data_IF_475250488106
#
_entry.id   IF_475250488106
#
_cell.length_a   1.000
_cell.length_b   1.000
_cell.length_c   1.000
_cell.angle_alpha   90.00
_cell.angle_beta   90.00
_cell.angle_gamma   90.00
#
_symmetry.space_group_name_H-M   'P 1'
#
loop_
_entity.id
_entity.type
_entity.pdbx_description
1 polymer ?
#
# COMPACT_ATOMS: atom_id res chain seq x y z
N UNK A 1 10.38 -28.46 12.36
CA UNK A 1 10.57 -28.35 13.92
C UNK A 1 12.07 -27.99 14.48
N UNK A 2 12.06 -27.72 16.05
CA UNK A 2 13.12 -28.17 16.63
C UNK A 2 13.85 -29.62 17.11
N UNK A 3 13.47 -30.54 16.35
CA UNK A 3 13.74 -31.84 16.84
C UNK A 3 13.93 -32.18 15.17
N UNK A 4 13.30 -31.31 14.27
CA UNK A 4 13.79 -32.08 12.65
C UNK A 4 15.33 -32.02 12.83
N UNK A 5 15.88 -33.14 12.08
CA UNK A 5 17.07 -33.41 11.74
C UNK A 5 17.39 -32.82 10.73
N UNK A 6 18.81 -31.91 10.76
CA UNK A 6 18.90 -31.31 9.93
C UNK A 6 19.24 -32.26 7.78
N UNK A 7 19.56 -33.08 8.18
CA UNK A 7 19.78 -34.43 6.99
C UNK A 7 18.52 -34.96 6.12
N UNK A 8 17.35 -34.97 6.98
CA UNK A 8 15.68 -34.85 6.93
C UNK A 8 15.47 -33.36 5.72
N UNK A 9 15.71 -32.28 6.51
CA UNK A 9 15.64 -31.05 5.83
C UNK A 9 15.94 -30.98 4.30
N UNK A 10 16.93 -31.25 4.61
CA UNK A 10 18.15 -31.06 3.23
C UNK A 10 17.71 -32.15 2.00
N UNK A 11 17.09 -33.43 2.80
CA UNK A 11 16.66 -34.54 1.64
C UNK A 11 15.16 -33.97 1.54
N UNK A 12 14.22 -33.55 2.07
CA UNK A 12 13.38 -32.51 1.24
C UNK A 12 12.97 -31.50 0.66
N UNK A 13 14.32 -30.85 0.70
CA UNK A 13 14.80 -29.58 -0.04
C UNK A 13 15.07 -30.24 -1.35
N UNK A 14 16.02 -31.37 -1.10
CA UNK A 14 16.47 -31.54 -2.56
C UNK A 14 15.53 -32.43 -3.89
N UNK A 15 14.58 -32.91 -2.65
CA UNK A 15 13.46 -33.53 -3.53
C UNK A 15 12.52 -32.77 -3.77
N UNK A 16 11.95 -31.58 -3.31
CA UNK A 16 11.63 -30.60 -3.65
C UNK A 16 11.64 -29.83 -4.75
N UNK A 17 13.28 -29.67 -5.07
CA UNK A 17 14.00 -28.98 -5.93
C UNK A 17 13.55 -30.23 -7.64
N UNK A 18 13.94 -31.25 -7.30
CA UNK A 18 13.51 -32.19 -8.16
C UNK A 18 12.59 -32.09 -8.58
N UNK A 19 11.15 -31.54 -7.83
CA UNK A 19 9.68 -31.33 -8.48
C UNK A 19 10.00 -30.27 -9.23
N UNK A 20 10.96 -29.05 -9.60
CA UNK A 20 10.87 -27.96 -10.45
C UNK A 20 9.93 -27.20 -8.96
N UNK A 21 9.83 -27.41 -7.73
CA UNK A 21 9.48 -26.27 -6.79
C UNK A 21 10.82 -25.25 -6.20
N UNK A 22 10.44 -24.59 -5.84
CA UNK A 22 11.51 -23.27 -5.33
C UNK A 22 10.77 -23.53 -3.38
N UNK A 23 12.04 -24.24 -2.57
CA UNK A 23 11.84 -24.39 -1.25
C UNK A 23 12.45 -23.34 -0.79
N UNK A 24 11.24 -22.63 0.56
CA UNK A 24 12.37 -21.78 1.54
C UNK A 24 11.87 -22.89 2.51
N UNK A 25 13.43 -22.49 2.97
CA UNK A 25 13.31 -23.09 4.58
C UNK A 25 12.18 -22.04 5.53
N UNK A 26 11.73 -22.51 6.32
CA UNK A 26 10.96 -21.28 7.50
C UNK A 26 11.11 -22.05 9.11
N UNK A 27 11.47 -21.39 9.78
CA UNK A 27 11.40 -21.62 11.11
C UNK A 27 9.64 -22.10 11.82
N UNK A 28 9.37 -23.04 12.15
CA UNK A 28 8.13 -23.35 12.61
C UNK A 28 7.50 -21.97 13.77
N UNK A 29 6.73 -20.88 13.01
CA UNK A 29 6.19 -20.23 13.36
C UNK A 29 4.61 -20.62 13.12
N UNK A 30 3.79 -19.47 14.02
CA UNK A 30 2.53 -19.07 13.84
C UNK A 30 2.45 -18.69 12.13
N UNK A 31 1.77 -18.79 11.24
CA UNK A 31 1.37 -18.55 10.21
C UNK A 31 2.68 -18.95 9.21
N UNK A 32 3.94 -19.89 9.62
CA UNK A 32 5.27 -19.61 8.91
C UNK A 32 5.65 -17.63 8.13
N UNK A 33 5.79 -18.03 6.88
CA UNK A 33 5.97 -17.37 5.79
C UNK A 33 4.71 -16.64 5.78
N UNK A 34 3.82 -17.22 4.73
CA UNK A 34 2.99 -16.21 3.86
C UNK A 34 1.15 -16.12 4.99
N UNK A 35 0.97 -17.17 5.47
CA UNK A 35 0.13 -16.90 6.39
C UNK A 35 0.41 -15.70 7.59
N UNK A 36 1.29 -15.40 7.83
CA UNK A 36 2.27 -14.67 8.84
C UNK A 36 2.42 -13.14 7.91
N UNK A 37 3.05 -12.94 6.43
CA UNK A 37 3.28 -12.06 5.90
C UNK A 37 2.36 -11.28 5.51
N UNK A 38 1.43 -11.99 4.90
CA UNK A 38 0.09 -11.83 4.32
C UNK A 38 -0.96 -11.06 5.10
N UNK A 39 -0.97 -11.18 6.42
CA UNK A 39 -2.14 -10.82 7.40
C UNK A 39 -2.41 -9.31 7.54
N UNK A 40 -1.43 -8.07 7.36
CA UNK A 40 -0.88 -7.07 6.73
C UNK A 40 -2.14 -6.33 5.62
N UNK A 41 -2.58 -7.52 4.39
CA UNK A 41 -3.28 -7.34 2.92
C UNK A 41 -5.06 -7.14 3.54
N UNK A 42 -5.28 -7.86 4.63
CA UNK A 42 -6.70 -7.93 4.84
C UNK A 42 -6.76 -6.84 6.08
N UNK A 43 -5.60 -6.85 6.94
CA UNK A 43 -6.08 -6.17 7.95
C UNK A 43 -5.89 -4.41 7.52
N UNK A 44 -5.10 -4.05 6.99
CA UNK A 44 -5.36 -2.87 6.76
C UNK A 44 -6.46 -2.18 5.79
N UNK A 45 -7.22 -3.50 4.74
CA UNK A 45 -8.38 -3.24 4.22
C UNK A 45 -9.34 -3.34 5.05
N UNK A 46 -9.28 -4.68 5.97
CA UNK A 46 -10.46 -4.33 6.75
C UNK A 46 -10.39 -2.95 8.24
N UNK A 47 -9.88 -2.38 8.54
CA UNK A 47 -9.51 -1.40 9.47
C UNK A 47 -9.90 0.03 8.38
N UNK A 48 -9.70 0.06 7.19
CA UNK A 48 -10.16 1.35 6.20
C UNK A 48 -11.82 1.16 6.33
N UNK A 49 -12.09 -0.09 5.89
CA UNK A 49 -13.88 0.09 5.57
C UNK A 49 -14.21 0.19 6.92
N UNK A 50 -14.01 -0.61 8.57
CA UNK A 50 -14.15 -0.09 9.51
C UNK A 50 -14.14 1.35 10.21
N UNK A 51 -13.23 2.13 9.31
CA UNK A 51 -13.20 3.45 9.57
C UNK A 51 -14.16 4.42 8.13
N UNK A 52 -15.03 3.62 7.13
CA UNK A 52 -15.41 4.48 6.39
C UNK A 52 -14.61 4.97 5.53
N UNK A 53 -13.09 4.96 5.32
CA UNK A 53 -12.48 5.64 4.50
C UNK A 53 -12.58 5.65 3.10
N UNK A 54 -13.03 4.08 2.92
CA UNK A 54 -13.10 4.08 1.72
C UNK A 54 -13.62 2.86 1.16
N UNK A 55 -14.55 2.51 0.23
CA UNK A 55 -15.59 1.58 -0.37
C UNK A 55 -15.04 0.41 -1.31
N UNK A 56 -15.10 -0.77 -0.53
CA UNK A 56 -14.51 -2.09 -1.45
C UNK A 56 -14.06 -1.72 -2.99
N UNK A 57 -15.07 -1.34 -3.76
CA UNK A 57 -14.56 -1.53 -4.81
C UNK A 57 -13.58 -0.49 -5.25
N UNK A 58 -13.52 0.54 -4.57
CA UNK A 58 -11.98 1.58 -4.92
C UNK A 58 -10.95 1.10 -4.14
N UNK A 59 -11.47 0.47 -3.09
CA UNK A 59 -9.94 -0.31 -2.25
C UNK A 59 -9.08 -1.67 -2.95
N UNK A 60 -10.17 -2.10 -3.76
CA UNK A 60 -9.70 -3.50 -4.56
C UNK A 60 -9.28 -3.03 -5.85
N UNK A 61 -9.77 -1.69 -6.69
CA UNK A 61 -9.02 -1.53 -7.66
C UNK A 61 -8.03 -0.68 -7.02
N UNK A 62 -7.61 0.37 -6.25
CA UNK A 62 -6.25 0.82 -6.06
C UNK A 62 -5.08 -0.55 -6.00
N UNK A 63 -5.52 -1.35 -4.98
CA UNK A 63 -4.62 -2.50 -4.91
C UNK A 63 -3.89 -3.04 -6.14
N UNK A 64 -5.18 -3.96 -7.37
CA UNK A 64 -4.89 -4.08 -8.46
C UNK A 64 -4.58 -3.32 -9.29
N UNK A 65 -4.39 -1.93 -9.49
CA UNK A 65 -3.79 -0.85 -9.61
C UNK A 65 -2.31 -1.13 -9.69
N UNK A 66 -2.07 -1.26 -8.55
CA UNK A 66 -0.95 -1.41 -7.76
C UNK A 66 -0.17 -2.85 -8.02
N UNK A 67 -0.50 -3.85 -8.97
CA UNK A 67 -0.05 -5.24 -9.61
C UNK A 67 -0.79 -6.27 -8.48
N UNK A 68 -1.59 -6.15 -7.72
CA UNK A 68 -1.74 -7.23 -6.95
C UNK A 68 -2.68 -8.08 -8.10
N UNK A 69 -3.00 -9.43 -8.08
CA UNK A 69 -3.80 -10.63 -9.22
C UNK A 69 -5.19 -9.76 -8.59
N UNK A 70 -5.77 -9.41 -7.61
CA UNK A 70 -6.85 -9.39 -6.70
C UNK A 70 -6.81 -8.42 -5.85
N UNK A 71 -8.20 -7.54 -5.59
CA UNK A 71 -7.88 -6.52 -4.47
C UNK A 71 -8.17 -7.60 -2.92
N UNK A 72 -8.06 -6.70 -1.80
CA UNK A 72 -8.33 -7.81 -0.70
C UNK A 72 -9.89 -8.11 -0.30
N UNK A 73 -10.77 -7.63 -0.72
CA UNK A 73 -11.73 -7.77 -0.85
C UNK A 73 -12.45 -9.03 -1.44
N UNK A 74 -12.47 -9.09 -3.15
CA UNK A 74 -12.74 -9.65 -3.99
C UNK A 74 -11.53 -11.14 -3.02
N UNK A 75 -10.67 -11.19 -2.68
CA UNK A 75 -9.59 -12.33 -2.56
C UNK A 75 -10.17 -12.98 -0.48
N UNK A 76 -10.74 -12.11 0.31
CA UNK A 76 -11.48 -12.58 1.29
C UNK A 76 -13.07 -13.44 0.71
N UNK A 77 -13.57 -12.83 -0.24
CA UNK A 77 -14.94 -13.30 -1.05
C UNK A 77 -14.00 -14.67 -1.69
N UNK A 78 -13.47 -14.73 -1.75
CA UNK A 78 -12.43 -15.95 -2.67
C UNK A 78 -12.62 -16.89 -1.66
N UNK A 79 -11.98 -16.77 -0.80
CA UNK A 79 -10.98 -17.67 0.19
C UNK A 79 -12.53 -17.81 1.07
N UNK A 80 -13.53 -17.27 1.51
CA UNK A 80 -14.54 -17.59 2.11
C UNK A 80 -14.33 -16.63 3.35
N UNK A 81 -14.65 -15.82 4.08
CA UNK A 81 -14.68 -14.57 5.70
C UNK A 81 -14.47 -15.56 6.77
N UNK A 82 -15.35 -16.70 6.56
CA UNK A 82 -15.00 -17.29 7.48
C UNK A 82 -13.59 -17.96 7.69
N UNK A 83 -13.42 -18.50 6.94
CA UNK A 83 -11.91 -19.65 6.73
C UNK A 83 -10.74 -18.38 6.98
N UNK A 84 -10.79 -17.30 6.00
CA UNK A 84 -10.19 -15.90 6.76
C UNK A 84 -9.91 -15.58 7.87
N UNK A 85 -11.09 -15.18 8.56
CA UNK A 85 -11.34 -15.11 10.00
C UNK A 85 -10.42 -15.52 11.19
N UNK A 86 -11.05 -17.45 10.60
CA UNK A 86 -10.33 -18.53 11.51
C UNK A 86 -8.75 -18.33 11.54
N UNK A 87 -8.64 -18.25 10.13
CA UNK A 87 -6.69 -18.19 10.07
C UNK A 87 -6.45 -17.03 11.11
N UNK A 88 -6.99 -16.04 10.84
CA UNK A 88 -6.49 -14.67 11.52
C UNK A 88 -6.24 -14.83 13.19
N UNK A 89 -7.55 -15.21 13.33
CA UNK A 89 -7.69 -16.06 15.18
C UNK A 89 -6.63 -16.85 15.82
N UNK A 90 -6.62 -17.72 14.80
CA UNK A 90 -5.32 -18.41 14.75
C UNK A 90 -3.87 -18.01 15.13
N UNK A 91 -3.63 -17.16 14.04
CA UNK A 91 -2.45 -16.62 13.91
C UNK A 91 -2.35 -15.59 14.94
N UNK A 92 -3.23 -14.74 15.09
CA UNK A 92 -3.33 -13.58 16.52
C UNK A 92 -3.36 -14.76 17.86
N UNK A 93 -3.68 -15.96 18.55
CA UNK A 93 -3.66 -16.24 19.37
C UNK A 93 -2.56 -17.10 19.62
N UNK A 94 -1.79 -17.39 18.59
CA UNK A 94 -1.20 -18.52 19.01
C UNK A 94 0.74 -17.48 18.69
N UNK A 95 0.60 -15.88 18.71
CA UNK A 95 1.31 -15.16 18.81
C UNK A 95 0.65 -14.47 19.99
N UNK A 96 0.14 -15.13 20.85
CA UNK A 96 -0.11 -14.55 22.15
C UNK A 96 -0.48 -13.03 21.84
N UNK A 97 -1.48 -12.79 21.56
CA UNK A 97 -2.84 -12.27 20.69
C UNK A 97 -1.95 -10.25 20.74
N UNK A 98 -0.79 -10.35 19.94
CA UNK A 98 0.01 -9.80 19.09
C UNK A 98 -1.06 -8.29 18.13
N UNK A 99 -1.55 -7.14 19.21
CA UNK A 99 -2.35 -6.57 18.08
C UNK A 99 -2.23 -6.00 17.01
N UNK A 100 -1.02 -6.54 16.46
CA UNK A 100 -0.50 -6.61 14.78
C UNK A 100 -1.49 -7.44 14.07
N UNK A 101 -1.90 -8.34 14.66
CA UNK A 101 -2.67 -10.02 14.40
C UNK A 101 -3.95 -9.72 14.65
N UNK A 102 -4.85 -8.39 14.96
CA UNK A 102 -6.04 -8.53 15.81
C UNK A 102 -7.36 -8.56 14.89
N UNK A 103 -8.10 -9.50 14.76
CA UNK A 103 -9.17 -9.89 13.59
C UNK A 103 -10.07 -8.34 14.05
N UNK A 104 -10.80 -8.71 12.80
CA UNK A 104 -11.57 -7.30 12.38
C UNK A 104 -13.13 -7.59 12.93
N UNK A 105 -13.91 -6.67 13.32
CA UNK A 105 -15.44 -6.36 13.54
C UNK A 105 -15.90 -6.89 12.42
N UNK A 106 -15.62 -5.86 11.32
CA UNK A 106 -16.26 -6.27 9.74
C UNK A 106 -16.28 -7.70 9.28
N UNK A 107 -15.19 -8.09 9.65
CA UNK A 107 -15.20 -9.33 8.92
C UNK A 107 -16.10 -10.30 9.89
N UNK A 108 -16.01 -10.02 11.56
CA UNK A 108 -16.59 -10.97 12.52
C UNK A 108 -18.46 -10.42 11.90
N UNK A 109 -18.52 -9.57 11.78
CA UNK A 109 -19.96 -9.60 11.34
C UNK A 109 -20.89 -9.99 10.17
N UNK A 110 -19.66 -9.96 8.81
CA UNK A 110 -19.80 -10.25 7.93
C UNK A 110 -20.00 -12.06 7.95
N UNK A 111 -19.26 -12.54 8.69
CA UNK A 111 -19.37 -14.39 8.91
C UNK A 111 -20.57 -14.23 10.02
N UNK A 112 -21.03 -13.52 10.89
CA UNK A 112 -21.77 -13.42 11.69
C UNK A 112 -23.34 -13.73 10.85
N UNK A 113 -23.40 -12.82 10.20
CA UNK A 113 -24.41 -12.21 8.65
C UNK A 113 -24.57 -13.37 8.15
N UNK A 114 -23.79 -14.53 7.70
CA UNK A 114 -23.78 -15.31 6.53
C UNK A 114 -23.27 -14.85 5.14
N UNK A 115 -22.37 -14.05 5.12
CA UNK A 115 -21.57 -13.08 3.94
C UNK A 115 -20.49 -13.79 3.43
N UNK A 116 -20.55 -15.25 3.53
CA UNK A 116 -19.22 -15.62 3.64
C UNK A 116 -18.27 -15.66 1.92
N UNK A 117 -19.17 -15.09 1.54
CA UNK A 117 -18.39 -14.52 0.23
C UNK A 117 -18.96 -15.48 -1.12
N UNK A 118 -17.79 -15.88 -2.25
CA UNK A 118 -18.67 -16.50 -3.28
C UNK A 118 -19.45 -18.03 -2.93
N UNK A 119 -18.76 -18.55 -2.26
CA UNK A 119 -19.55 -20.13 -1.41
C UNK A 119 -21.03 -19.73 -0.73
N UNK A 120 -21.09 -18.44 -0.77
CA UNK A 120 -22.83 -18.34 0.01
C UNK A 120 -23.24 -17.04 -0.89
N UNK A 121 -22.74 -17.20 -2.15
CA UNK A 121 -23.32 -16.13 -2.72
C UNK A 121 -23.00 -14.63 -2.83
N UNK A 122 -22.54 -14.31 -1.71
CA UNK A 122 -22.78 -13.20 -1.11
C UNK A 122 -21.22 -13.15 -0.50
N UNK A 123 -20.61 -12.27 -0.34
CA UNK A 123 -19.59 -11.72 1.06
C UNK A 123 -19.23 -9.85 0.98
N UNK A 124 -18.52 -9.30 0.44
CA UNK A 124 -18.65 -7.33 -0.17
C UNK A 124 -19.25 -7.24 -0.91
N UNK A 125 -19.20 -8.55 -1.95
CA UNK A 125 -20.01 -8.52 -3.36
C UNK A 125 -21.04 -9.35 -3.57
N UNK A 126 -21.98 -9.26 -4.50
CA UNK A 126 -22.77 -10.53 -4.80
C UNK A 126 -22.11 -11.19 -5.77
N UNK A 127 -22.48 -12.50 -5.96
CA UNK A 127 -22.20 -13.63 -6.84
C UNK A 127 -23.42 -13.83 -7.47
N UNK A 128 -23.00 -13.92 -8.99
CA UNK A 128 -21.92 -14.07 -9.77
C UNK A 128 -21.24 -12.65 -10.53
N UNK A 129 -22.00 -11.36 -9.88
CA UNK A 129 -21.75 -10.24 -10.88
C UNK A 129 -20.42 -10.21 -9.95
N UNK A 130 -19.84 -10.12 -8.91
CA UNK A 130 -18.71 -9.58 -8.75
C UNK A 130 -18.34 -8.11 -7.81
N UNK A 131 -17.08 -7.68 -8.22
CA UNK A 131 -16.68 -6.71 -8.16
C UNK A 131 -17.21 -5.20 -9.16
N UNK A 132 -17.84 -4.47 -8.89
CA UNK A 132 -18.68 -3.26 -9.80
C UNK A 132 -17.33 -2.46 -10.82
N UNK A 133 -17.88 -2.32 -11.70
CA UNK A 133 -16.76 -1.26 -13.04
C UNK A 133 -16.54 -0.03 -11.72
N UNK A 134 -15.63 0.25 -11.72
CA UNK A 134 -15.45 1.88 -11.30
C UNK A 134 -15.74 2.61 -12.36
N UNK A 135 -16.37 4.17 -12.47
CA UNK A 135 -16.81 5.07 -13.51
C UNK A 135 -15.09 5.27 -13.77
N UNK A 136 -15.17 5.71 -15.38
CA UNK A 136 -13.89 6.34 -15.79
C UNK A 136 -13.68 7.47 -16.08
N UNK A 137 -12.56 8.02 -15.70
CA UNK A 137 -12.36 9.52 -15.36
C UNK A 137 -12.83 10.00 -16.13
N UNK A 138 -13.32 11.39 -15.86
CA UNK A 138 -13.60 12.30 -16.63
C UNK A 138 -12.71 13.38 -17.19
N UNK A 139 -12.34 12.92 -18.49
CA UNK A 139 -11.30 13.65 -19.51
C UNK A 139 -11.30 15.12 -19.17
N UNK A 140 -12.61 15.86 -19.29
CA UNK A 140 -12.67 17.41 -18.71
C UNK A 140 -12.04 17.88 -17.60
N UNK A 141 -11.87 17.20 -16.59
CA UNK A 141 -11.25 17.43 -15.52
C UNK A 141 -10.11 17.34 -15.53
N UNK A 142 -9.42 16.64 -16.59
CA UNK A 142 -7.52 16.71 -16.92
C UNK A 142 -7.31 18.10 -17.70
N UNK A 143 -8.71 18.63 -18.61
CA UNK A 143 -7.73 19.45 -19.54
C UNK A 143 -8.35 20.65 -18.79
N UNK A 144 -9.37 21.06 -17.63
CA UNK A 144 -9.58 22.31 -16.67
C UNK A 144 -8.67 22.32 -15.94
N UNK A 145 -8.07 21.67 -15.31
CA UNK A 145 -6.89 21.23 -13.93
C UNK A 145 -5.50 22.02 -15.10
N UNK A 146 -4.97 21.53 -16.38
CA UNK A 146 -4.48 21.96 -16.66
C UNK A 146 -4.72 23.35 -17.70
N UNK A 147 -5.65 23.72 -18.00
CA UNK A 147 -5.96 25.23 -18.75
C UNK A 147 -6.03 26.19 -17.62
N UNK A 148 -6.13 25.69 -16.49
CA UNK A 148 -5.90 26.92 -15.16
C UNK A 148 -4.99 26.91 -14.61
N UNK A 149 -4.21 26.36 -15.02
CA UNK A 149 -2.45 26.21 -14.56
C UNK A 149 -1.14 27.17 -15.13
N UNK A 150 -0.49 28.10 -14.60
CA UNK A 150 0.18 29.05 -14.79
C UNK A 150 1.73 28.55 -14.29
N UNK A 151 2.03 28.12 -13.01
CA UNK A 151 3.05 27.39 -13.14
C UNK A 151 2.86 26.64 -12.43
N UNK A 152 4.12 25.98 -12.42
CA UNK A 152 4.18 23.98 -11.79
C UNK A 152 5.28 23.76 -12.09
N UNK A 153 5.51 23.07 -10.80
CA UNK A 153 6.73 22.71 -10.58
C UNK A 153 6.89 20.98 -9.56
N UNK A 154 7.96 19.97 -9.96
CA UNK A 154 8.20 19.02 -9.70
C UNK A 154 8.85 18.87 -8.60
N UNK A 155 8.66 18.48 -7.20
CA UNK A 155 9.65 18.27 -6.16
C UNK A 155 10.03 17.24 -5.90
N UNK A 156 11.11 17.00 -5.19
CA UNK A 156 11.50 15.72 -4.84
C UNK A 156 12.70 15.02 -5.54
N UNK A 157 13.44 13.69 -5.72
CA UNK A 157 14.11 13.32 -6.24
C UNK A 157 13.56 11.18 -6.45
N UNK A 158 14.43 10.84 -7.08
CA UNK A 158 14.13 9.16 -7.38
C UNK A 158 12.83 9.05 -8.55
N UNK A 159 12.69 7.60 -8.70
CA UNK A 159 11.75 7.37 -9.59
C UNK A 159 10.58 7.85 -9.97
N UNK A 160 9.69 8.26 -8.96
CA UNK A 160 8.93 8.64 -8.61
C UNK A 160 8.41 10.74 -9.20
N UNK A 161 9.45 10.44 -8.21
CA UNK A 161 9.55 12.49 -8.60
C UNK A 161 9.83 12.82 -10.34
N UNK A 162 10.91 11.35 -10.65
CA UNK A 162 11.18 11.72 -11.70
C UNK A 162 10.50 11.33 -13.09
N UNK A 163 9.10 10.61 -12.85
CA UNK A 163 8.55 9.86 -13.64
C UNK A 163 7.15 10.85 -13.60
N UNK A 164 6.76 11.81 -12.24
CA UNK A 164 5.75 12.65 -12.46
C UNK A 164 6.49 13.66 -13.21
N UNK A 165 7.71 14.22 -13.56
CA UNK A 165 7.96 15.09 -14.29
C UNK A 165 8.21 15.19 -15.50
N UNK A 166 8.49 14.11 -16.07
CA UNK A 166 8.31 13.74 -17.69
C UNK A 166 6.59 13.17 -17.82
N UNK A 167 6.01 12.95 -17.04
CA UNK A 167 4.57 12.75 -17.11
C UNK A 167 3.50 14.45 -17.08
N UNK A 168 4.08 15.30 -16.05
CA UNK A 168 4.03 16.73 -16.10
C UNK A 168 4.00 17.29 -17.64
N UNK A 169 5.26 17.18 -17.91
CA UNK A 169 6.19 17.92 -19.24
C UNK A 169 5.04 17.66 -20.29
N UNK A 170 4.80 16.18 -20.56
CA UNK A 170 4.04 15.92 -21.91
C UNK A 170 2.69 16.07 -21.32
N UNK A 171 1.85 16.49 -20.73
CA UNK A 171 1.00 17.08 -20.09
C UNK A 171 0.76 18.55 -20.50
N UNK A 172 1.91 19.12 -19.98
CA UNK A 172 2.09 20.83 -20.62
C UNK A 172 1.95 21.18 -21.68
N UNK A 173 3.16 20.39 -22.85
CA UNK A 173 3.85 20.76 -23.81
C UNK A 173 2.92 21.44 -24.88
N UNK A 174 1.35 20.69 -25.06
CA UNK A 174 0.30 21.62 -25.70
C UNK A 174 0.08 23.11 -25.26
N UNK A 175 0.40 23.05 -24.53
CA UNK A 175 -0.14 24.67 -23.69
C UNK A 175 1.21 25.66 -23.39
N UNK A 176 2.33 25.38 -24.57
CA UNK A 176 3.40 25.61 -24.42
C UNK A 176 4.48 26.25 -23.05
N UNK A 177 4.50 25.66 -22.46
CA UNK A 177 5.07 25.27 -21.01
C UNK A 177 5.93 23.92 -20.52
N UNK A 178 6.63 23.82 -18.99
CA UNK A 178 6.87 23.10 -18.82
C UNK A 178 6.81 23.05 -17.05
N UNK A 179 6.78 21.99 -16.53
CA UNK A 179 7.01 22.19 -14.98
C UNK A 179 8.39 22.22 -14.35
N UNK A 180 8.95 23.45 -13.41
CA UNK A 180 10.48 23.36 -12.83
C UNK A 180 10.30 22.10 -12.64
N UNK A 181 11.85 21.78 -12.05
CA UNK A 181 12.61 20.87 -11.21
C UNK A 181 12.94 21.19 -9.85
N UNK A 182 12.05 20.71 -9.20
CA UNK A 182 13.05 21.30 -7.42
C UNK A 182 13.57 19.56 -6.76
N UNK A 183 14.62 19.71 -6.98
CA UNK A 183 15.41 18.33 -6.74
C UNK A 183 15.48 18.63 -5.27
N UNK A 184 15.85 19.81 -4.81
CA UNK A 184 15.82 19.96 -3.13
C UNK A 184 14.80 19.92 -1.90
N UNK A 185 14.04 20.15 -2.54
CA UNK A 185 12.56 19.63 -1.84
C UNK A 185 12.79 18.36 -0.54
N UNK A 186 12.17 18.40 0.73
CA UNK A 186 12.10 17.45 1.15
C UNK A 186 11.00 16.46 0.91
N UNK A 187 10.17 16.72 -0.08
CA UNK A 187 8.81 16.35 -0.29
C UNK A 187 8.68 15.28 -1.85
N UNK A 188 7.81 15.08 -2.46
CA UNK A 188 7.59 14.66 -3.20
C UNK A 188 6.41 14.75 -4.09
N UNK A 189 6.22 15.41 -5.35
CA UNK A 189 4.97 15.84 -5.73
C UNK A 189 4.88 16.54 -6.49
N UNK A 190 3.75 17.61 -6.96
CA UNK A 190 3.31 18.87 -7.55
C UNK A 190 3.13 19.83 -6.64
N UNK A 191 3.71 21.24 -7.80
CA UNK A 191 3.01 22.38 -6.57
C UNK A 191 2.79 23.27 -7.94
N UNK A 192 0.92 23.58 -7.81
CA UNK A 192 0.56 23.83 -8.75
C UNK A 192 0.17 25.54 -8.45
N UNK A 193 0.25 26.57 -9.11
CA UNK A 193 -0.01 27.57 -8.65
C UNK A 193 0.10 28.30 -6.99
N UNK A 194 1.13 27.33 -6.28
CA UNK A 194 0.99 27.46 -4.56
C UNK A 194 0.37 26.31 -3.97
N UNK A 195 -0.16 25.89 -4.94
CA UNK A 195 -0.77 24.86 -4.28
C UNK A 195 -0.18 22.89 -4.27
N UNK A 196 -0.75 22.13 -3.47
CA UNK A 196 0.19 21.19 -3.01
C UNK A 196 -0.49 19.31 -3.01
N UNK A 197 0.16 19.03 -4.21
CA UNK A 197 -0.15 17.71 -4.75
C UNK A 197 0.95 16.63 -4.46
N UNK A 198 0.68 15.94 -2.87
CA UNK A 198 2.36 15.73 -2.39
C UNK A 198 1.62 13.74 -2.11
N UNK A 199 3.17 13.53 -2.68
CA UNK A 199 2.94 11.77 -2.60
C UNK A 199 2.79 11.72 -0.79
N UNK A 200 2.32 10.56 -0.51
CA UNK A 200 1.62 9.91 0.56
C UNK A 200 2.96 10.21 1.63
N UNK A 201 3.44 10.62 3.04
CA UNK A 201 4.54 10.35 3.49
C UNK A 201 4.18 9.33 4.92
N UNK A 202 2.57 9.46 4.66
CA UNK A 202 1.83 8.47 6.26
C UNK A 202 1.18 9.96 6.69
N UNK A 203 1.43 10.84 6.59
CA UNK A 203 0.30 12.30 7.00
C UNK A 203 -0.93 12.34 6.37
N UNK A 204 -1.81 12.69 6.86
CA UNK A 204 -3.03 13.42 6.17
C UNK A 204 -2.63 14.52 5.30
N UNK A 205 -3.76 14.94 3.94
CA UNK A 205 -3.67 16.39 3.48
C UNK A 205 -4.47 17.42 4.18
N UNK A 206 -4.48 17.07 5.33
CA UNK A 206 -5.16 18.21 6.77
C UNK A 206 -3.71 18.28 7.62
N UNK A 207 -3.24 17.42 8.14
CA UNK A 207 -1.93 17.69 8.66
C UNK A 207 -0.88 18.28 7.87
N UNK A 208 -0.33 17.75 6.19
CA UNK A 208 0.14 18.64 5.47
C UNK A 208 0.03 20.32 5.40
N UNK A 209 -1.44 20.73 5.43
CA UNK A 209 -2.05 21.73 5.34
C UNK A 209 -1.68 22.76 6.78
N UNK A 210 -1.81 21.87 7.54
CA UNK A 210 -1.61 22.83 8.71
C UNK A 210 -0.13 22.63 8.97
N UNK A 211 0.95 22.06 9.03
CA UNK A 211 2.41 21.95 8.93
C UNK A 211 2.99 22.91 7.97
N UNK A 212 2.61 23.09 6.90
CA UNK A 212 3.11 23.75 5.54
C UNK A 212 2.27 25.14 5.77
N UNK A 213 0.83 25.45 5.97
CA UNK A 213 0.49 26.69 5.75
C UNK A 213 -0.27 26.75 4.90
N UNK A 214 -0.28 25.79 4.04
CA UNK A 214 -0.75 25.49 2.69
C UNK A 214 -2.06 25.51 2.58
N UNK A 215 -2.88 26.04 2.24
CA UNK A 215 -4.47 26.23 1.93
C UNK A 215 -4.76 24.71 1.63
N UNK A 216 -4.54 24.67 0.15
CA UNK A 216 -4.66 23.81 -0.79
C UNK A 216 -3.50 22.73 -1.25
N UNK A 217 -4.07 21.85 0.05
CA UNK A 217 -3.17 20.57 0.06
C UNK A 217 -4.29 19.46 -0.54
N UNK A 218 -3.61 18.24 -1.24
CA UNK A 218 -4.11 17.13 -1.69
C UNK A 218 -2.78 16.21 -1.24
N UNK A 219 -2.81 14.81 -1.40
CA UNK A 219 -1.82 13.50 -0.35
C UNK A 219 -2.41 12.90 -1.74
N UNK A 220 -1.91 11.75 -2.47
CA UNK A 220 -1.84 10.68 -3.31
C UNK A 220 -1.29 9.70 -3.00
N UNK A 221 -1.32 8.46 -3.27
CA UNK A 221 -0.86 7.03 -3.13
C UNK A 221 0.28 6.75 -3.55
N UNK A 222 1.12 6.29 -3.21
CA UNK A 222 2.20 5.44 -3.68
C UNK A 222 1.89 4.20 -4.69
N UNK A 223 2.23 4.88 -5.86
CA UNK A 223 2.38 3.79 -7.33
C UNK A 223 3.93 2.89 -7.21
N UNK A 224 2.98 1.59 -7.30
CA UNK A 224 4.40 0.71 -7.19
C UNK A 224 4.75 0.08 -8.23
N UNK A 225 3.92 0.32 -9.55
CA UNK A 225 4.64 0.12 -10.90
C UNK A 225 4.18 1.38 -11.75
N UNK A 226 4.92 1.71 -12.79
CA UNK A 226 4.89 2.80 -13.87
C UNK A 226 3.45 2.72 -14.69
N UNK A 227 2.72 1.86 -14.89
CA UNK A 227 1.76 2.00 -15.51
C UNK A 227 0.43 2.85 -14.79
N UNK A 228 -0.22 3.48 -15.88
CA UNK A 228 -0.86 4.24 -15.14
C UNK A 228 -2.50 3.18 -14.85
N UNK A 229 -2.76 3.79 -13.33
CA UNK A 229 -3.85 2.81 -12.82
C UNK A 229 -4.53 3.55 -11.79
N UNK A 230 -5.83 2.62 -10.84
CA UNK A 230 -6.38 3.26 -9.81
C UNK A 230 -5.19 3.58 -8.58
N UNK A 231 -5.75 5.31 -8.16
CA UNK A 231 -4.72 5.72 -7.45
C UNK A 231 -5.38 6.54 -6.13
N UNK A 232 -5.68 6.29 -5.12
CA UNK A 232 -6.55 6.43 -3.96
C UNK A 232 -5.64 8.04 -4.31
N UNK A 233 -6.48 9.48 -3.59
CA UNK A 233 -6.02 10.28 -3.41
C UNK A 233 -6.72 10.93 -2.09
N UNK A 234 -6.69 12.45 -1.47
CA UNK A 234 -7.48 12.73 -0.24
C UNK A 234 -7.17 14.10 -0.46
N UNK A 235 -8.18 15.30 -0.54
CA UNK A 235 -7.54 16.44 -0.53
C UNK A 235 -8.25 17.04 1.24
N UNK A 236 -7.25 17.95 1.33
CA UNK A 236 -7.80 18.32 2.81
C UNK A 236 -9.19 19.16 3.16
N UNK A 237 -9.85 18.72 4.30
CA UNK A 237 -10.99 19.63 4.10
C UNK A 237 -10.55 21.10 3.98
N UNK A 238 -9.90 22.03 4.40
CA UNK A 238 -9.49 23.54 4.46
C UNK A 238 -9.34 24.01 2.97
N UNK A 239 -9.33 23.05 1.81
CA UNK A 239 -8.75 23.17 0.54
C UNK A 239 -10.03 24.04 -0.28
N UNK A 240 -9.21 25.00 -0.83
CA UNK A 240 -10.59 25.46 -1.82
C UNK A 240 -11.69 24.51 -2.93
N UNK A 241 -13.00 24.89 -3.13
CA UNK A 241 -13.43 24.20 -4.14
C UNK A 241 -12.90 23.74 -5.34
N UNK A 242 -12.57 24.74 -6.00
CA UNK A 242 -11.31 24.52 -6.99
C UNK A 242 -10.27 23.61 -7.04
N UNK A 243 -9.47 23.27 -5.79
CA UNK A 243 -8.31 22.10 -5.79
C UNK A 243 -8.96 21.35 -5.36
N UNK A 244 -10.27 20.94 -5.16
CA UNK A 244 -11.15 19.47 -4.82
C UNK A 244 -11.15 18.79 -6.58
N UNK A 245 -11.73 19.71 -7.19
CA UNK A 245 -11.72 19.55 -8.71
C UNK A 245 -10.08 19.26 -9.20
N UNK A 246 -9.52 20.53 -8.91
CA UNK A 246 -8.32 20.53 -10.12
C UNK A 246 -6.58 18.83 -9.57
N UNK A 247 -7.39 18.51 -8.32
CA UNK A 247 -6.08 17.63 -7.52
C UNK A 247 -6.69 16.44 -8.15
N UNK A 248 -7.85 15.81 -8.90
CA UNK A 248 -8.78 14.92 -9.51
C UNK A 248 -7.65 14.63 -10.88
N UNK A 249 -8.26 16.17 -11.41
CA UNK A 249 -7.42 16.51 -12.77
C UNK A 249 -6.57 16.75 -12.99
N UNK A 250 -5.10 16.95 -12.41
CA UNK A 250 -3.52 16.79 -12.28
C UNK A 250 -3.64 15.23 -12.40
N UNK A 251 -3.96 14.64 -11.62
CA UNK A 251 -3.53 12.76 -11.52
C UNK A 251 -3.72 11.96 -12.75
N UNK A 252 -5.08 13.27 -12.83
CA UNK A 252 -5.41 12.25 -14.35
C UNK A 252 -4.73 12.83 -15.71
N UNK A 253 -4.23 13.84 -15.46
CA UNK A 253 -3.34 14.47 -16.62
C UNK A 253 -2.08 14.17 -16.56
N UNK A 254 -1.48 13.47 -15.58
CA UNK A 254 -0.41 12.51 -15.26
C UNK A 254 -0.54 10.99 -15.55
N UNK A 255 -1.92 10.58 -16.20
CA UNK A 255 -2.31 9.34 -16.39
C UNK A 255 -2.67 8.51 -15.48
N UNK A 256 -3.07 9.05 -14.06
CA UNK A 256 -3.88 7.57 -13.27
C UNK A 256 -5.26 7.88 -13.62
N UNK A 257 -5.94 6.85 -13.25
CA UNK A 257 -7.12 7.00 -12.44
C UNK A 257 -7.87 7.50 -11.12
N UNK A 258 -7.79 8.63 -10.91
CA UNK A 258 -7.90 8.88 -8.93
C UNK A 258 -8.99 8.53 -8.69
N UNK A 259 -8.80 8.13 -7.54
CA UNK A 259 -10.59 7.57 -6.66
C UNK A 259 -10.19 8.38 -5.66
N UNK A 260 -11.13 8.78 -5.57
CA UNK A 260 -11.28 10.21 -4.21
C UNK A 260 -11.36 8.82 -2.49
N UNK A 261 -10.34 9.12 -1.76
CA UNK A 261 -11.04 8.63 -0.64
C UNK A 261 -10.70 9.50 0.56
N UNK A 262 -11.15 9.18 1.68
CA UNK A 262 -11.62 9.78 3.13
C UNK A 262 -9.57 9.86 3.85
N UNK A 263 -9.94 11.48 4.04
CA UNK A 263 -8.27 12.21 4.50
C UNK A 263 -7.85 10.91 5.60
N UNK A 264 -7.13 10.09 5.44
CA UNK A 264 -6.77 8.91 6.10
C UNK A 264 -5.35 9.01 6.00
N UNK A 265 -4.55 8.21 7.10
CA UNK A 265 -2.80 8.27 7.30
C UNK A 265 -2.72 7.60 6.21
N UNK A 266 -1.55 7.48 5.47
CA UNK A 266 -0.73 6.12 4.07
C UNK A 266 -1.71 5.96 3.35
N UNK A 267 -2.54 6.65 3.37
CA UNK A 267 -4.10 6.19 1.86
C UNK A 267 -4.22 4.70 2.46
N UNK A 268 -4.24 4.24 0.98
CA UNK A 268 -4.45 2.14 0.67
C UNK A 268 -2.92 1.40 0.09
N UNK A 269 -2.44 1.99 -0.65
CA UNK A 269 -1.29 1.11 -1.06
C UNK A 269 0.03 1.38 -0.41
N UNK A 270 -0.06 2.63 0.01
CA UNK A 270 1.51 2.66 0.56
C UNK A 270 1.34 2.20 1.83
N UNK A 271 0.11 2.42 2.86
CA UNK A 271 -0.34 1.95 4.46
C UNK A 271 0.08 0.71 3.76
N UNK A 272 -0.65 -0.23 3.11
CA UNK A 272 -0.64 -1.86 3.05
C UNK A 272 0.70 -2.37 2.80
N UNK A 273 1.52 -1.59 1.85
CA UNK A 273 2.82 -1.81 0.96
C UNK A 273 3.97 -2.12 2.40
N UNK A 274 3.58 -0.81 3.23
CA UNK A 274 4.47 -0.36 4.49
C UNK A 274 4.45 -1.35 5.87
N UNK A 275 3.31 -1.70 5.81
CA UNK A 275 2.71 -3.24 6.87
C UNK A 275 3.15 -4.33 6.13
N UNK A 276 2.76 -4.78 5.16
CA UNK A 276 3.76 -5.82 4.26
C UNK A 276 5.28 -5.76 4.63
N UNK A 277 6.00 -4.69 4.08
CA UNK A 277 7.40 -4.59 4.48
C UNK A 277 7.92 -4.56 6.06
N UNK A 278 6.91 -4.17 6.78
CA UNK A 278 7.32 -3.97 8.61
C UNK A 278 7.15 -5.76 9.22
N UNK A 279 5.92 -6.73 8.30
CA UNK A 279 5.92 -7.53 8.98
C UNK A 279 7.10 -8.71 8.80
N UNK A 280 7.20 -8.55 7.34
CA UNK A 280 7.86 -9.34 6.72
C UNK A 280 9.82 -8.87 7.35
N UNK A 281 10.25 -7.98 7.50
CA UNK A 281 11.43 -7.30 8.36
C UNK A 281 11.14 -7.82 9.58
N UNK A 282 10.10 -8.35 10.71
CA UNK A 282 9.57 -9.21 11.87
C UNK A 282 9.79 -10.36 11.85
N UNK A 283 9.78 -11.21 10.64
CA UNK A 283 9.85 -12.39 10.02
C UNK A 283 11.16 -12.71 10.15
N UNK A 284 12.32 -11.87 9.39
CA UNK A 284 13.45 -11.92 9.37
C UNK A 284 14.47 -11.71 10.52
N UNK A 285 13.71 -10.72 11.12
CA UNK A 285 14.50 -10.12 12.61
C UNK A 285 14.41 -11.84 13.30
N UNK A 286 13.55 -12.30 13.78
CA UNK A 286 13.24 -13.29 14.03
C UNK A 286 13.65 -14.85 13.81
N UNK A 287 14.28 -14.67 12.47
CA UNK A 287 15.24 -15.97 11.94
C UNK A 287 13.94 -16.90 11.02
N UNK A 288 12.81 -16.69 11.22
CA UNK A 288 11.89 -17.62 10.55
C UNK A 288 11.75 -17.61 8.93
N UNK A 289 12.60 -16.77 8.29
CA UNK A 289 12.87 -16.66 6.97
C UNK A 289 14.59 -15.94 6.86
N UNK A 290 14.48 -15.98 5.37
CA UNK A 290 15.86 -14.94 4.69
C UNK A 290 14.68 -13.74 4.39
N UNK A 291 15.76 -13.12 3.90
CA UNK A 291 15.13 -11.95 3.00
C UNK A 291 14.47 -12.26 1.42
N UNK A 292 15.14 -13.14 0.99
CA UNK A 292 15.27 -13.36 -0.57
C UNK A 292 13.94 -14.85 -0.65
N UNK A 293 14.22 -15.47 1.03
CA UNK A 293 13.33 -16.48 1.22
C UNK A 293 11.63 -16.34 1.43
N UNK A 294 11.55 -15.03 2.08
CA UNK A 294 10.62 -14.06 2.01
C UNK A 294 9.81 -13.87 0.87
N UNK A 295 10.67 -13.40 -0.04
CA UNK A 295 10.50 -12.14 -1.48
C UNK A 295 9.76 -13.81 -2.25
N UNK A 296 10.30 -14.65 -1.96
CA UNK A 296 10.12 -15.78 -3.30
C UNK A 296 8.69 -16.19 -2.84
N UNK A 297 8.43 -16.44 -1.33
CA UNK A 297 7.19 -17.30 -0.87
C UNK A 297 6.20 -16.42 -0.81
N UNK A 298 6.34 -15.09 -0.69
CA UNK A 298 4.72 -14.51 -1.31
C UNK A 298 5.15 -13.92 -3.09
N UNK A 299 5.40 -13.64 -3.56
CA UNK A 299 5.51 -14.03 -5.27
C UNK A 299 4.82 -15.22 -5.51
N UNK A 300 5.97 -16.64 -5.19
CA UNK A 300 5.84 -17.57 -5.59
C UNK A 300 4.32 -18.25 -5.06
N UNK A 301 3.90 -18.17 -3.80
CA UNK A 301 3.12 -18.96 -3.21
C UNK A 301 1.77 -17.97 -3.20
N UNK A 302 1.34 -16.93 -3.09
CA UNK A 302 0.65 -16.08 -3.20
C UNK A 302 0.16 -14.79 -4.42
N UNK A 303 1.68 -15.17 -5.37
CA UNK A 303 1.27 -14.17 -6.51
C UNK A 303 1.26 -12.73 -6.61
N UNK A 304 2.30 -12.16 -5.57
CA UNK A 304 2.06 -11.31 -5.10
C UNK A 304 3.01 -10.44 -6.18
N UNK A 305 3.00 -9.13 -6.42
CA UNK A 305 3.85 -8.87 -7.71
C UNK A 305 5.07 -8.37 -8.00
N UNK A 306 5.74 -8.60 -6.12
CA UNK A 306 6.92 -8.27 -5.91
C UNK A 306 6.75 -8.51 -4.60
N UNK A 307 8.41 -9.33 -3.84
CA UNK A 307 8.34 -9.55 -2.73
C UNK A 307 8.40 -7.98 -1.70
N UNK A 308 8.18 -7.87 -0.68
CA UNK A 308 8.51 -7.27 -0.01
C UNK A 308 9.51 -6.41 0.39
N UNK A 309 10.89 -7.19 0.59
CA UNK A 309 12.25 -6.35 0.52
C UNK A 309 12.47 -6.21 -0.94
N UNK A 310 11.77 -6.35 -2.12
CA UNK A 310 12.09 -5.78 -3.72
C UNK A 310 11.10 -4.68 -3.51
N UNK A 311 10.00 -4.82 -2.93
CA UNK A 311 9.68 -3.16 -2.64
C UNK A 311 10.07 -2.53 -1.76
N UNK A 312 11.31 -3.20 -0.66
CA UNK A 312 12.08 -1.98 0.04
C UNK A 312 13.43 -1.49 -0.85
N UNK A 313 13.55 -2.07 -1.19
CA UNK A 313 14.61 -1.70 -2.46
C UNK A 313 14.80 -0.61 -3.19
N UNK A 314 12.94 -0.92 -3.64
CA UNK A 314 12.47 0.41 -4.77
C UNK A 314 12.27 1.72 -3.63
N UNK A 315 11.76 1.75 -2.82
CA UNK A 315 11.48 2.47 -1.72
C UNK A 315 12.70 2.68 -0.72
N UNK A 316 12.96 3.47 0.07
CA UNK A 316 13.73 3.95 0.78
C UNK A 316 13.56 3.21 2.20
N UNK A 317 14.35 2.35 2.99
CA UNK A 317 13.73 2.28 4.68
C UNK A 317 13.61 3.42 5.44
N UNK A 318 14.42 4.25 5.39
CA UNK A 318 13.75 5.69 5.74
C UNK A 318 12.47 6.09 5.61
N UNK A 319 12.15 6.03 4.18
CA UNK A 319 10.44 5.95 3.98
C UNK A 319 9.45 5.62 4.23
N UNK A 320 9.76 3.94 4.13
CA UNK A 320 8.69 3.24 5.24
C UNK A 320 8.77 3.54 6.62
N UNK A 321 9.80 3.20 7.46
CA UNK A 321 9.93 3.86 8.59
C UNK A 321 9.31 5.00 9.26
N UNK A 322 9.74 6.38 8.31
CA UNK A 322 8.87 7.48 8.68
C UNK A 322 6.83 7.87 8.31
N UNK A 323 6.98 6.80 7.33
CA UNK A 323 5.37 6.05 6.75
C UNK A 323 5.04 5.46 8.20
N UNK A 324 5.40 4.52 8.14
CA UNK A 324 4.91 3.76 9.95
C UNK A 324 4.63 5.05 10.94
N UNK A 325 5.61 5.41 11.15
CA UNK A 325 5.84 6.06 12.61
C UNK A 325 4.60 7.27 12.39
N UNK A 326 4.01 7.98 11.27
CA UNK A 326 2.65 8.73 11.17
C UNK A 326 1.45 7.62 11.25
N UNK A 327 1.53 6.47 10.80
CA UNK A 327 0.62 5.52 11.47
C UNK A 327 0.53 5.10 12.29
N UNK A 328 1.82 5.02 13.43
CA UNK A 328 1.48 5.01 14.84
C UNK A 328 1.32 6.08 15.59
N UNK A 329 1.64 7.38 14.98
CA UNK A 329 1.42 8.91 15.88
C UNK A 329 -0.36 9.03 15.88
N UNK A 330 -0.79 8.64 14.47
CA UNK A 330 -1.91 9.03 14.69
C UNK A 330 -3.03 7.77 15.08
N UNK A 331 -2.79 6.92 15.07
CA UNK A 331 -3.84 5.50 15.63
C UNK A 331 -3.30 4.90 16.69
N UNK A 332 -1.89 5.20 17.32
CA UNK A 332 -1.52 4.53 18.82
C UNK A 332 -1.78 3.33 19.38
N UNK A 333 -0.74 2.96 19.56
CA UNK A 333 -1.05 1.26 20.08
C UNK A 333 0.17 0.65 19.29
N UNK A 334 0.55 -0.95 19.28
CA UNK A 334 1.12 -1.60 18.75
C UNK A 334 1.24 -2.15 17.71
N UNK A 335 0.08 -1.27 16.70
CA UNK A 335 -0.30 -2.80 15.12
C UNK A 335 1.06 -1.77 14.42
N UNK A 336 1.50 -0.66 14.35
CA UNK A 336 2.37 0.00 13.49
C UNK A 336 3.54 0.17 14.44
N UNK A 337 3.68 -0.10 15.54
CA UNK A 337 5.32 -0.79 15.55
C UNK A 337 6.35 -0.66 14.74
N UNK A 338 7.38 0.12 14.29
CA UNK A 338 8.27 -0.07 13.14
C UNK A 338 9.21 -1.31 13.94
N UNK A 339 9.25 -2.57 13.00
CA UNK A 339 10.37 -3.59 13.15
C UNK A 339 12.00 -3.07 13.25
N UNK A 340 12.02 -3.59 14.84
CA UNK A 340 13.35 -3.27 14.76
C UNK A 340 14.60 -3.60 13.76
N UNK A 341 14.56 -4.25 12.88
CA UNK A 341 15.60 -4.83 11.89
C UNK A 341 14.90 -3.28 10.86
N UNK A 342 14.09 -3.26 10.63
CA UNK A 342 13.66 -1.74 9.54
C UNK A 342 14.09 -0.67 9.81
N UNK A 343 14.45 -0.41 11.55
CA UNK A 343 15.24 1.01 11.84
C UNK A 343 16.52 1.03 11.67
N UNK A 344 16.61 -0.50 12.34
CA UNK A 344 18.45 -0.41 11.71
C UNK A 344 18.51 -0.42 10.44
N UNK A 345 17.92 -0.70 9.27
CA UNK A 345 18.42 -0.43 8.06
C UNK A 345 18.15 0.95 7.49
N UNK A 346 17.06 1.34 8.23
CA UNK A 346 16.80 3.22 7.68
C UNK A 346 18.05 3.70 8.04
N UNK A 347 18.28 3.38 9.77
CA UNK A 347 19.76 4.12 9.94
C UNK A 347 20.67 3.91 8.93
N UNK A 348 21.01 2.61 8.94
CA UNK A 348 22.64 2.74 8.11
C UNK A 348 22.40 3.49 6.38
N UNK A 349 20.98 3.27 6.06
CA UNK A 349 20.60 4.24 4.81
C UNK A 349 21.10 5.54 5.23
N UNK A 350 21.13 6.30 6.13
CA UNK A 350 21.61 7.87 6.32
C UNK A 350 22.91 7.89 6.08
N UNK A 351 23.31 6.97 7.12
CA UNK A 351 25.10 6.84 7.41
C UNK A 351 26.06 6.64 5.71
N UNK A 352 24.93 5.93 5.10
CA UNK A 352 25.54 5.21 3.85
C UNK A 352 24.61 5.72 2.74
N UNK A 353 24.15 6.74 1.92
CA UNK A 353 23.22 7.05 0.91
C UNK A 353 23.75 6.58 0.39
N UNK A 354 22.72 5.79 -0.28
CA UNK A 354 22.53 5.06 -2.48
C UNK A 354 23.00 6.37 -3.28
N UNK A 355 24.06 5.83 -3.58
CA UNK A 355 24.08 6.37 -5.33
C UNK A 355 22.99 7.53 -5.71
#
# INVERSE_FOLDING_TARGET
GLQTEPAVAARIEALSRAWGKVPVHAKSTPGFIVNRIARPYYAEALALLLEQAVEPAVLDACLRGAGFRMGPCELMDLIGHDTNLAVTKSVFEANFYDKRFAPSLVQAEMVAGGLLGRKSGRGFYAYPAGAPALPSPDAALAQGALQAAREVAVHGRGAIADALALRAAAALEPFGFGPARLTSSAWTGLEVDGAHLRLTSGLTAAEWAAESGITDVAVFDRPLHTEPSALAYAVAPSSSAAWHEHAAGWLQALGFAPQPVADTPGLVVARTAAMLINEAADAVLQGVCTEAGADAAMKLGVNYPAGPFEWLGRWSAAEVVALLQALDGCYRGERYRVSPWLQRRARAEVQNPRP
#
